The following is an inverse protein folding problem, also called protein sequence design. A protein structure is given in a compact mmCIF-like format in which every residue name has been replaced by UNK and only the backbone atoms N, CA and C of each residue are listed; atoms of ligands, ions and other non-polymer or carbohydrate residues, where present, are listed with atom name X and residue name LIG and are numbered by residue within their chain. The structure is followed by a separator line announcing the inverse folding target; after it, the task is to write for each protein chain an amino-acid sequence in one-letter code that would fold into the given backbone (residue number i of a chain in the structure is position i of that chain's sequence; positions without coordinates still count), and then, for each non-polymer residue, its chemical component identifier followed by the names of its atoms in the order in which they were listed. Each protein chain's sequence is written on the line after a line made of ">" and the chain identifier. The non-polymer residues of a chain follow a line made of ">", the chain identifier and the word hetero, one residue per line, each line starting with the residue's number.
data_IF_135507811668
#
_entry.id   IF_135507811668
#
_cell.length_a   1.000
_cell.length_b   1.000
_cell.length_c   1.000
_cell.angle_alpha   90.00
_cell.angle_beta   90.00
_cell.angle_gamma   90.00
#
_symmetry.space_group_name_H-M   'P 1'
#
loop_
_entity.id
_entity.type
_entity.pdbx_description
1 polymer ?
#
# COMPACT_ATOMS: atom_id res chain seq x y z
N UNK A 1 9.89 35.55 -28.95
CA UNK A 1 10.56 34.35 -28.49
C UNK A 1 10.77 33.72 -26.98
N UNK A 2 9.58 33.06 -26.03
CA UNK A 2 9.18 32.99 -24.76
C UNK A 2 9.24 31.65 -24.67
N UNK A 3 9.91 30.39 -24.39
CA UNK A 3 9.92 28.96 -24.92
C UNK A 3 8.97 28.59 -23.23
N UNK A 4 7.42 28.20 -24.05
CA UNK A 4 7.17 27.12 -23.24
C UNK A 4 6.75 26.89 -21.30
N UNK A 5 5.77 27.39 -20.94
CA UNK A 5 4.70 27.27 -19.97
C UNK A 5 4.27 25.65 -19.91
N UNK A 6 4.58 25.06 -20.78
CA UNK A 6 4.19 23.57 -20.62
C UNK A 6 5.19 22.65 -20.16
N UNK A 7 5.64 22.49 -19.21
CA UNK A 7 6.58 21.64 -18.61
C UNK A 7 6.01 21.07 -16.87
N UNK A 8 4.91 21.27 -16.22
CA UNK A 8 4.59 21.15 -14.76
C UNK A 8 3.50 19.96 -14.60
N UNK A 9 2.83 18.96 -15.98
CA UNK A 9 1.92 18.24 -15.89
C UNK A 9 2.56 17.12 -15.52
N UNK A 10 3.55 16.80 -15.53
CA UNK A 10 4.46 15.28 -15.27
C UNK A 10 4.74 14.88 -14.70
N UNK A 11 4.75 15.22 -12.90
CA UNK A 11 5.39 14.93 -11.82
C UNK A 11 4.00 14.86 -10.63
N UNK A 12 3.08 14.53 -10.96
CA UNK A 12 1.68 14.32 -10.23
C UNK A 12 2.09 12.68 -9.82
N UNK A 13 2.12 11.68 -10.81
CA UNK A 13 1.63 10.41 -10.76
C UNK A 13 2.35 9.65 -10.09
N UNK A 14 3.72 9.64 -9.89
CA UNK A 14 5.05 8.62 -9.55
C UNK A 14 4.90 8.81 -7.61
N UNK A 15 4.22 9.65 -7.09
CA UNK A 15 3.60 9.58 -5.56
C UNK A 15 2.44 8.46 -5.33
N UNK A 16 2.09 7.86 -6.16
CA UNK A 16 0.87 6.79 -5.53
C UNK A 16 1.76 5.40 -5.49
N UNK A 17 2.53 5.46 -4.83
CA UNK A 17 3.29 3.88 -4.54
C UNK A 17 3.48 3.76 -3.02
N UNK A 18 3.49 4.93 -2.91
CA UNK A 18 4.00 4.82 -0.87
C UNK A 18 2.89 6.66 -0.50
N UNK A 19 1.58 6.32 0.17
CA UNK A 19 1.26 6.94 1.07
C UNK A 19 0.23 7.82 0.79
N UNK A 20 -0.78 7.14 -0.39
CA UNK A 20 -2.56 8.04 0.01
C UNK A 20 -3.02 7.10 -0.04
N UNK A 21 -3.56 6.61 1.27
CA UNK A 21 -4.81 5.65 1.57
C UNK A 21 -5.84 6.46 1.23
N UNK A 22 -6.57 5.75 -0.03
CA UNK A 22 -7.63 6.07 -0.88
C UNK A 22 -8.34 6.04 0.67
N UNK A 23 -9.10 7.22 0.86
CA UNK A 23 -10.23 7.17 1.86
C UNK A 23 -11.62 6.81 1.37
N UNK A 24 -11.08 5.20 2.08
CA UNK A 24 -12.19 4.12 2.08
C UNK A 24 -13.03 4.97 3.23
N UNK A 25 -14.81 4.99 3.26
CA UNK A 25 -15.96 5.40 3.62
C UNK A 25 -15.75 4.32 4.82
N UNK A 26 -15.69 4.49 5.98
CA UNK A 26 -16.08 3.99 7.51
C UNK A 26 -17.21 2.83 7.23
N UNK A 27 -17.03 1.61 7.69
CA UNK A 27 -18.24 0.82 7.26
C UNK A 27 -19.43 1.40 8.50
N UNK A 28 -20.15 1.44 8.17
CA UNK A 28 -21.50 1.72 9.24
C UNK A 28 -22.69 1.06 9.40
N UNK A 29 -22.21 -0.23 9.53
CA UNK A 29 -22.71 -1.33 10.50
C UNK A 29 -21.69 -2.32 10.51
N UNK A 30 -22.32 -3.06 11.51
CA UNK A 30 -21.52 -4.56 12.41
C UNK A 30 -20.98 -5.61 11.37
N UNK A 31 -22.21 -5.58 10.40
CA UNK A 31 -21.80 -6.68 9.45
C UNK A 31 -20.97 -6.34 8.27
N UNK A 32 -21.06 -5.09 7.54
CA UNK A 32 -19.93 -4.52 7.05
C UNK A 32 -18.42 -4.16 7.88
N UNK A 33 -18.66 -3.96 9.28
CA UNK A 33 -16.83 -4.19 9.76
C UNK A 33 -16.43 -5.47 9.84
N UNK A 34 -17.09 -6.44 10.13
CA UNK A 34 -17.04 -7.90 9.42
C UNK A 34 -16.03 -8.45 8.92
N UNK A 35 -16.97 -8.03 7.88
CA UNK A 35 -16.35 -7.98 6.03
C UNK A 35 -15.02 -7.81 5.46
N UNK A 36 -14.80 -6.20 6.66
CA UNK A 36 -13.69 -5.17 6.36
C UNK A 36 -12.45 -5.94 7.12
N UNK A 37 -13.05 -6.56 8.30
CA UNK A 37 -12.06 -7.29 9.00
C UNK A 37 -11.38 -8.51 8.42
N UNK A 38 -12.54 -9.26 8.28
CA UNK A 38 -12.33 -10.60 7.54
C UNK A 38 -11.36 -10.29 5.94
N UNK A 39 -11.31 -9.24 5.09
CA UNK A 39 -10.03 -8.46 3.94
C UNK A 39 -9.00 -8.37 4.59
N UNK A 40 -9.07 -7.69 5.45
CA UNK A 40 -7.87 -7.61 6.24
C UNK A 40 -6.81 -8.33 6.71
N UNK A 41 -7.87 -9.10 7.39
CA UNK A 41 -6.85 -10.51 7.76
C UNK A 41 -6.41 -11.27 6.41
N UNK A 42 -7.29 -11.64 5.43
CA UNK A 42 -6.46 -12.21 4.10
C UNK A 42 -5.35 -11.76 3.56
N UNK A 43 -5.46 -10.38 3.34
CA UNK A 43 -4.48 -9.73 2.95
C UNK A 43 -3.06 -9.86 3.75
N UNK A 44 -3.44 -9.80 4.96
CA UNK A 44 -2.17 -9.22 6.07
C UNK A 44 -1.76 -10.97 5.82
N UNK A 45 -2.53 -12.30 5.79
CA UNK A 45 -1.79 -13.51 6.39
C UNK A 45 -1.16 -13.81 4.68
N UNK A 46 -1.49 -12.90 3.26
CA UNK A 46 -0.87 -13.14 2.25
C UNK A 46 0.27 -12.86 2.72
N UNK A 47 0.17 -11.13 2.73
CA UNK A 47 1.40 -10.53 2.89
C UNK A 47 2.41 -11.36 3.61
N UNK A 48 2.00 -12.00 5.28
CA UNK A 48 3.07 -12.24 6.36
C UNK A 48 3.46 -14.06 5.20
N UNK A 49 2.45 -14.87 4.36
CA UNK A 49 3.16 -16.05 3.42
C UNK A 49 4.25 -15.07 2.37
N UNK A 50 4.12 -14.45 1.83
CA UNK A 50 4.90 -13.99 0.91
C UNK A 50 6.67 -13.51 1.56
N UNK A 51 6.81 -12.56 2.80
CA UNK A 51 7.64 -12.17 3.40
C UNK A 51 8.41 -12.88 4.14
N UNK A 52 7.61 -14.17 4.56
CA UNK A 52 8.01 -15.74 4.67
C UNK A 52 9.16 -16.13 4.08
N UNK A 53 8.46 -16.41 2.50
CA UNK A 53 9.95 -17.03 1.68
C UNK A 53 10.97 -15.94 1.12
N UNK A 54 10.98 -14.59 1.67
CA UNK A 54 11.67 -13.64 1.81
C UNK A 54 13.21 -14.18 2.71
N UNK A 55 14.14 -13.59 1.99
CA UNK A 55 15.24 -13.32 2.90
C UNK A 55 15.35 -12.31 3.77
N UNK A 56 15.50 -12.28 4.98
CA UNK A 56 15.24 -11.41 5.57
C UNK A 56 16.08 -10.49 5.85
N UNK A 57 17.35 -10.41 5.50
CA UNK A 57 18.92 -9.78 4.74
C UNK A 57 18.61 -9.10 4.07
N UNK A 58 17.75 -9.32 2.65
CA UNK A 58 17.59 -8.71 1.44
C UNK A 58 17.07 -7.15 1.56
N UNK A 59 17.63 -6.37 1.03
CA UNK A 59 16.79 -4.88 1.06
C UNK A 59 15.35 -5.06 0.12
N UNK A 60 15.08 -6.01 -0.44
CA UNK A 60 13.78 -6.43 -0.51
C UNK A 60 12.78 -6.89 0.72
N UNK A 61 12.99 -7.27 1.34
CA UNK A 61 12.39 -7.66 2.71
C UNK A 61 12.42 -6.37 3.52
N UNK A 62 13.70 -5.81 4.08
CA UNK A 62 13.37 -4.32 4.06
C UNK A 62 12.15 -3.34 3.69
N UNK A 63 11.73 -3.10 2.27
CA UNK A 63 11.23 -2.31 1.32
C UNK A 63 9.76 -2.68 2.05
N UNK A 64 9.84 -4.52 1.37
CA UNK A 64 7.79 -5.25 1.31
C UNK A 64 7.49 -5.29 2.05
N UNK A 65 8.67 -5.48 3.63
CA UNK A 65 8.24 -6.37 4.91
C UNK A 65 8.39 -5.92 5.86
N UNK A 66 9.12 -4.51 5.82
CA UNK A 66 8.97 -3.88 6.97
C UNK A 66 7.72 -3.90 7.72
N UNK A 67 7.63 -4.08 9.15
CA UNK A 67 6.28 -3.87 9.94
C UNK A 67 5.79 -5.61 9.99
N UNK A 68 5.81 -6.53 9.17
CA UNK A 68 5.34 -7.69 9.18
C UNK A 68 5.80 -8.22 10.49
N UNK A 69 4.94 -8.72 11.17
CA UNK A 69 4.87 -9.73 12.27
C UNK A 69 5.21 -11.29 11.86
N UNK A 70 6.43 -11.48 12.20
CA UNK A 70 7.39 -12.70 11.88
C UNK A 70 6.81 -13.73 13.06
#
# INVERSE_FOLDING_TARGET
>A
MGVRATALIGLVLLGAAGGCAAYEAEPVSVYQWERKVERIQREDAERARLCGTLDKESARYERECAGVKS
#
